data_IF_959245559078
#
_entry.id   IF_959245559078
#
_cell.length_a   1.000
_cell.length_b   1.000
_cell.length_c   1.000
_cell.angle_alpha   90.00
_cell.angle_beta   90.00
_cell.angle_gamma   90.00
#
_symmetry.space_group_name_H-M   'P 1'
#
loop_
_entity.id
_entity.type
_entity.pdbx_description
1 polymer ?
#
# COMPACT_ATOMS: atom_id res chain seq x y z
N UNK A 1 3.48 18.00 -23.02
CA UNK A 1 3.35 17.00 -22.17
C UNK A 1 1.83 17.27 -21.07
N UNK A 2 1.31 16.17 -20.73
CA UNK A 2 -0.05 16.70 -19.70
C UNK A 2 0.64 16.42 -18.24
N UNK A 3 0.24 16.86 -17.55
CA UNK A 3 0.32 16.28 -15.90
C UNK A 3 0.55 14.97 -15.24
N UNK A 4 -0.01 14.63 -16.04
CA UNK A 4 -0.75 13.14 -15.57
C UNK A 4 0.77 11.94 -16.35
N UNK A 5 1.09 12.51 -17.73
CA UNK A 5 2.08 12.33 -18.18
C UNK A 5 3.57 12.55 -17.89
N UNK A 6 3.59 13.55 -17.28
CA UNK A 6 4.70 13.90 -16.17
C UNK A 6 4.64 12.74 -14.84
N UNK A 7 3.50 12.47 -14.36
CA UNK A 7 3.48 11.14 -13.59
C UNK A 7 3.44 9.78 -13.95
N UNK A 8 3.53 9.73 -15.00
CA UNK A 8 4.11 8.12 -15.70
C UNK A 8 5.66 8.30 -16.05
N UNK A 9 6.44 9.36 -15.89
CA UNK A 9 7.57 9.69 -16.03
C UNK A 9 8.69 8.71 -15.36
N UNK A 10 9.88 8.53 -16.17
CA UNK A 10 10.98 7.76 -15.40
C UNK A 10 11.46 8.53 -14.00
N UNK A 11 11.50 10.15 -14.22
CA UNK A 11 11.90 10.74 -12.80
C UNK A 11 11.20 11.30 -12.03
N UNK A 12 9.67 11.06 -12.55
CA UNK A 12 8.51 10.93 -11.38
C UNK A 12 8.66 9.81 -10.64
N UNK A 13 8.77 8.39 -11.50
CA UNK A 13 9.16 7.31 -10.52
C UNK A 13 10.06 7.31 -9.62
N UNK A 14 11.27 7.27 -9.83
CA UNK A 14 12.31 7.50 -9.13
C UNK A 14 12.53 8.54 -7.81
N UNK A 15 11.94 9.50 -8.35
CA UNK A 15 11.46 10.81 -6.92
C UNK A 15 10.63 10.15 -6.01
N UNK A 16 9.57 9.45 -6.41
CA UNK A 16 8.44 8.87 -5.60
C UNK A 16 9.06 7.42 -5.32
N UNK A 17 10.28 6.54 -5.32
CA UNK A 17 10.99 5.83 -4.30
C UNK A 17 11.76 6.28 -3.21
N UNK A 18 12.35 7.46 -3.98
CA UNK A 18 13.03 8.34 -2.91
C UNK A 18 11.91 9.04 -1.61
N UNK A 19 11.23 9.70 -1.83
CA UNK A 19 9.92 10.31 -1.46
C UNK A 19 9.33 8.48 -0.27
N UNK A 20 9.05 7.65 -0.46
CA UNK A 20 8.27 6.38 -0.12
C UNK A 20 9.91 5.66 0.62
N UNK A 21 10.49 5.73 0.49
CA UNK A 21 11.98 5.11 1.59
C UNK A 21 11.84 6.03 2.52
N UNK A 22 12.05 7.98 2.41
CA UNK A 22 12.22 8.77 2.99
C UNK A 22 10.66 8.39 4.53
N UNK A 23 9.68 7.91 3.67
CA UNK A 23 8.59 7.58 4.81
C UNK A 23 8.30 6.60 5.39
N UNK A 24 9.35 5.67 5.33
CA UNK A 24 9.38 4.23 5.74
C UNK A 24 8.26 3.08 5.05
N UNK A 25 7.53 3.56 3.86
CA UNK A 25 6.59 2.82 3.15
C UNK A 25 5.10 3.20 4.29
N UNK A 26 5.40 4.10 4.84
CA UNK A 26 3.83 4.54 5.62
C UNK A 26 3.46 5.67 5.07
N UNK A 27 2.10 5.77 5.64
CA UNK A 27 1.18 7.11 5.42
C UNK A 27 1.97 7.39 6.84
N UNK A 28 2.34 9.04 6.22
CA UNK A 28 2.33 9.69 7.55
C UNK A 28 1.76 10.51 8.56
N UNK A 29 0.11 10.50 8.28
CA UNK A 29 -1.02 10.75 8.93
C UNK A 29 -1.50 9.47 9.78
N UNK A 30 -1.47 8.47 9.36
CA UNK A 30 -2.21 6.97 10.14
C UNK A 30 -1.08 6.20 10.18
N UNK A 31 -0.02 5.79 9.55
CA UNK A 31 1.46 5.18 9.93
C UNK A 31 0.69 3.67 9.07
N UNK A 32 0.28 3.87 8.39
CA UNK A 32 -0.77 2.68 7.71
C UNK A 32 -1.84 1.96 8.71
N UNK A 33 -2.44 2.10 9.45
CA UNK A 33 -3.42 1.88 10.37
C UNK A 33 -4.49 1.46 9.88
N UNK A 34 -5.01 3.05 8.96
CA UNK A 34 -6.15 2.70 8.18
C UNK A 34 -6.53 1.81 7.37
N UNK A 35 -5.04 1.34 6.53
CA UNK A 35 -5.19 0.52 5.43
C UNK A 35 -5.14 -0.98 5.91
N UNK A 36 -4.16 -1.17 7.46
CA UNK A 36 -3.92 -2.74 7.53
C UNK A 36 -5.04 -3.10 8.37
N UNK A 37 -6.01 -2.39 9.35
CA UNK A 37 -7.28 -2.81 9.56
C UNK A 37 -7.93 -3.34 8.71
N UNK A 38 -8.14 -3.21 7.51
CA UNK A 38 -8.39 -3.52 6.57
C UNK A 38 -8.53 -4.85 6.20
N UNK A 39 -7.01 -5.32 6.01
CA UNK A 39 -6.66 -6.42 5.28
C UNK A 39 -6.42 -7.47 6.65
N UNK A 40 -6.24 -9.46 6.30
CA UNK A 40 -5.37 -9.95 6.48
C UNK A 40 -3.67 -9.79 6.76
N UNK A 41 -3.70 -10.65 7.48
CA UNK A 41 -1.97 -10.62 8.21
C UNK A 41 -1.35 -12.13 8.01
N UNK A 42 -0.13 -11.86 7.91
CA UNK A 42 0.65 -13.69 7.74
C UNK A 42 1.64 -14.41 7.66
N UNK A 43 2.73 -15.02 8.56
CA UNK A 43 4.13 -14.88 8.05
C UNK A 43 4.10 -15.58 6.71
N UNK A 44 5.13 -14.96 5.60
CA UNK A 44 5.73 -15.47 4.68
C UNK A 44 6.11 -17.00 4.74
N UNK A 45 5.24 -17.77 3.98
CA UNK A 45 5.91 -19.45 4.25
C UNK A 45 6.49 -19.95 2.41
N UNK A 46 6.03 -19.34 1.66
CA UNK A 46 7.03 -20.09 0.18
C UNK A 46 6.39 -19.28 -1.11
N UNK A 47 7.48 -18.96 -2.08
CA UNK A 47 6.98 -18.32 -3.05
C UNK A 47 6.87 -18.98 -4.35
N UNK A 48 5.71 -19.60 -5.06
CA UNK A 48 5.57 -20.47 -5.80
C UNK A 48 5.42 -19.28 -7.53
N UNK A 49 6.72 -19.77 -8.09
CA UNK A 49 6.02 -18.82 -9.43
C UNK A 49 5.47 -19.92 -10.64
N UNK A 50 4.32 -19.21 -11.30
CA UNK A 50 4.03 -19.75 -12.28
C UNK A 50 4.13 -18.83 -13.69
N UNK A 51 3.49 -18.90 -14.98
CA UNK A 51 3.86 -18.80 -16.17
C UNK A 51 3.15 -16.78 -16.34
N UNK A 52 1.97 -16.86 -15.28
CA UNK A 52 1.27 -15.47 -15.49
C UNK A 52 1.62 -14.39 -13.85
N UNK A 53 1.74 -15.08 -12.95
CA UNK A 53 2.10 -14.37 -11.81
C UNK A 53 3.01 -15.33 -10.55
N UNK A 54 3.46 -14.67 -9.73
CA UNK A 54 4.26 -14.96 -8.35
C UNK A 54 3.03 -14.88 -7.54
N UNK A 55 2.67 -16.21 -6.56
CA UNK A 55 2.13 -16.52 -5.73
C UNK A 55 2.95 -16.60 -4.77
N UNK A 56 2.34 -16.55 -3.33
CA UNK A 56 2.80 -16.15 -2.20
C UNK A 56 1.73 -17.04 -1.54
N UNK A 57 2.52 -17.92 -0.45
CA UNK A 57 1.86 -18.68 0.46
C UNK A 57 2.49 -17.86 1.72
N UNK A 58 1.42 -17.80 2.21
CA UNK A 58 1.37 -17.19 3.63
C UNK A 58 0.24 -18.01 5.01
N UNK A 59 1.09 -18.09 5.78
CA UNK A 59 0.64 -18.79 7.28
C UNK A 59 0.17 -18.08 8.32
N UNK A 60 -1.88 -17.83 7.73
CA UNK A 60 -2.58 -16.68 8.26
C UNK A 60 -2.05 -16.77 10.03
N UNK A 61 -2.59 -15.36 10.18
CA UNK A 61 -2.28 -15.42 11.80
C UNK A 61 -3.88 -15.58 12.43
N UNK A 62 -4.73 -15.45 11.63
CA UNK A 62 -6.11 -15.27 12.15
C UNK A 62 -6.83 -16.87 12.47
N UNK A 63 -6.95 -17.52 11.33
CA UNK A 63 -7.21 -18.90 11.38
C UNK A 63 -6.50 -20.03 11.08
N UNK A 64 -5.18 -19.57 10.72
CA UNK A 64 -4.20 -20.72 11.01
C UNK A 64 -3.91 -21.75 9.98
N UNK A 65 -4.48 -21.37 8.66
CA UNK A 65 -4.88 -22.12 7.44
C UNK A 65 -3.58 -21.55 6.72
N UNK A 66 -3.11 -22.39 5.76
CA UNK A 66 -1.94 -21.34 4.63
C UNK A 66 -3.39 -20.91 3.70
N UNK A 67 -2.81 -19.62 3.25
CA UNK A 67 -3.63 -18.94 2.03
C UNK A 67 -2.05 -18.57 0.67
N UNK A 68 -3.14 -18.24 -0.31
CA UNK A 68 -2.60 -17.72 -0.87
C UNK A 68 -3.02 -16.55 -1.61
N UNK A 69 -1.63 -15.60 -2.22
CA UNK A 69 -1.93 -14.45 -2.31
C UNK A 69 -1.33 -14.14 -3.81
N UNK A 70 -1.69 -13.41 -4.71
CA UNK A 70 -0.68 -12.97 -5.65
C UNK A 70 0.22 -11.76 -5.42
N UNK A 71 1.09 -11.85 -5.93
CA UNK A 71 2.27 -10.41 -5.48
C UNK A 71 2.81 -10.50 -6.98
N UNK A 72 3.64 -8.93 -7.40
CA UNK A 72 3.98 -8.80 -8.56
C UNK A 72 5.88 -8.65 -8.27
N UNK A 73 6.65 -8.47 -9.38
CA UNK A 73 7.91 -9.06 -9.26
C UNK A 73 8.66 -7.86 -8.51
N UNK A 74 8.15 -6.69 -8.50
CA UNK A 74 8.94 -5.85 -7.64
C UNK A 74 8.67 -5.94 -6.45
N UNK A 75 7.58 -5.85 -5.43
CA UNK A 75 7.01 -6.31 -4.60
C UNK A 75 7.95 -7.94 -3.65
N UNK A 76 8.03 -8.55 -4.81
CA UNK A 76 8.43 -9.88 -4.52
C UNK A 76 9.81 -10.08 -4.37
N UNK A 77 10.83 -9.37 -4.62
CA UNK A 77 11.97 -8.89 -3.90
C UNK A 77 12.29 -8.42 -2.38
N UNK A 78 11.22 -7.91 -1.76
CA UNK A 78 11.08 -7.65 -0.26
C UNK A 78 10.87 -9.24 0.46
N UNK A 79 10.96 -10.08 -0.12
CA UNK A 79 10.11 -11.15 0.77
C UNK A 79 11.27 -11.91 1.25
N UNK A 80 11.61 -12.55 3.00
CA UNK A 80 12.15 -13.61 3.13
C UNK A 80 11.87 -13.53 4.39
N UNK A 81 12.35 -14.95 5.05
CA UNK A 81 11.88 -15.90 6.03
C UNK A 81 11.40 -15.05 7.52
N UNK A 82 11.63 -13.95 7.48
CA UNK A 82 11.15 -12.90 8.54
C UNK A 82 10.12 -11.91 7.94
N UNK A 83 9.34 -12.12 7.11
CA UNK A 83 8.57 -11.17 6.44
C UNK A 83 7.08 -11.95 7.16
N UNK A 84 6.71 -10.52 7.26
CA UNK A 84 5.28 -10.46 7.81
C UNK A 84 4.72 -10.11 6.44
N UNK A 85 3.51 -10.59 5.84
CA UNK A 85 2.64 -10.19 4.82
C UNK A 85 0.99 -9.54 5.34
N UNK A 86 0.92 -8.47 4.81
CA UNK A 86 -0.41 -7.94 4.90
C UNK A 86 -1.01 -8.42 3.59
N UNK A 87 -2.51 -8.79 3.00
CA UNK A 87 -3.24 -9.30 1.74
C UNK A 87 -4.87 -9.01 2.12
N UNK A 88 -5.55 -8.83 0.94
CA UNK A 88 -6.46 -8.40 0.71
C UNK A 88 -7.32 -8.99 -0.41
N UNK A 89 -8.52 -8.57 -0.61
CA UNK A 89 -9.21 -9.18 -1.95
C UNK A 89 -9.40 -8.45 -2.40
N UNK A 90 -8.74 -8.00 -4.07
CA UNK A 90 -8.96 -6.92 -5.19
C UNK A 90 -10.63 -6.93 -5.06
N UNK A 91 -11.21 -5.78 -5.96
CA UNK A 91 -12.51 -5.84 -6.00
C UNK A 91 -13.14 -7.01 -7.59
N UNK A 92 -11.86 -7.41 -8.03
CA UNK A 92 -12.56 -8.73 -9.05
C UNK A 92 -12.30 -9.72 -8.13
N UNK A 93 -12.08 -10.32 -6.77
CA UNK A 93 -11.98 -11.31 -6.12
C UNK A 93 -10.58 -11.90 -5.70
N UNK A 94 -9.89 -11.04 -6.34
CA UNK A 94 -8.24 -11.95 -6.42
C UNK A 94 -7.55 -11.42 -5.06
N UNK A 95 -6.72 -12.22 -4.02
CA UNK A 95 -6.42 -11.92 -3.49
C UNK A 95 -4.69 -11.42 -3.72
N UNK A 96 -4.41 -10.38 -3.21
CA UNK A 96 -3.21 -10.13 -3.56
C UNK A 96 -2.43 -8.94 -2.35
N UNK A 97 -1.41 -9.18 -2.17
CA UNK A 97 -0.37 -8.81 -1.06
C UNK A 97 -0.07 -7.16 -1.87
N UNK A 98 -0.41 -6.32 -0.02
CA UNK A 98 -0.86 -5.06 -0.22
C UNK A 98 0.75 -4.51 0.57
N UNK A 99 1.03 -5.07 1.60
CA UNK A 99 2.37 -5.03 2.53
C UNK A 99 3.21 -6.08 2.72
N UNK A 100 4.59 -5.49 3.29
CA UNK A 100 5.63 -6.52 3.69
C UNK A 100 5.80 -5.64 4.90
N UNK A 101 6.18 -6.25 5.71
CA UNK A 101 7.45 -5.83 6.36
C UNK A 101 8.03 -6.37 7.23
N UNK A 102 8.87 -6.34 8.16
CA UNK A 102 9.69 -7.17 9.34
C UNK A 102 8.93 -7.74 10.65
N UNK A 103 9.60 -9.32 10.47
CA UNK A 103 8.79 -9.37 11.90
C UNK A 103 9.37 -9.03 13.23
N UNK A 104 8.62 -8.82 14.00
CA UNK A 104 9.57 -7.56 15.27
C UNK A 104 9.76 -8.89 16.23
N UNK A 105 10.56 -8.75 17.28
CA UNK A 105 11.30 -9.71 17.65
C UNK A 105 10.43 -10.74 18.75
N UNK A 106 9.00 -10.58 19.17
CA UNK A 106 8.17 -11.14 19.82
C UNK A 106 7.50 -12.28 18.83
N UNK A 107 7.10 -11.42 17.75
CA UNK A 107 6.76 -12.27 16.48
C UNK A 107 7.18 -13.52 15.90
N UNK A 108 8.61 -13.11 15.98
CA UNK A 108 9.94 -13.95 15.61
C UNK A 108 9.91 -15.07 16.81
N UNK A 109 10.20 -14.77 17.84
CA UNK A 109 10.08 -15.71 18.60
C UNK A 109 8.48 -17.38 18.94
N UNK A 110 7.37 -16.12 18.92
CA UNK A 110 6.06 -17.26 18.51
C UNK A 110 6.06 -17.99 17.00
N UNK A 111 6.76 -17.90 16.08
CA UNK A 111 6.81 -18.17 14.93
C UNK A 111 8.10 -19.13 14.89
N UNK A 112 8.64 -19.05 15.59
CA UNK A 112 9.74 -19.79 15.70
C UNK A 112 9.30 -20.98 16.74
N UNK A 113 8.20 -21.24 17.77
CA UNK A 113 7.71 -21.95 18.52
C UNK A 113 6.72 -22.44 17.92
N UNK A 114 6.00 -21.98 17.06
CA UNK A 114 5.09 -22.64 16.14
C UNK A 114 5.36 -24.00 15.39
N UNK A 115 6.30 -23.60 14.51
CA UNK A 115 7.33 -24.09 13.34
C UNK A 115 7.83 -25.52 14.57
N UNK A 116 8.54 -25.40 15.70
CA UNK A 116 8.89 -26.09 16.49
C UNK A 116 7.72 -27.45 16.56
N UNK A 117 7.13 -26.36 17.29
CA UNK A 117 5.43 -27.88 17.82
C UNK A 117 5.19 -28.39 16.54
N UNK A 118 4.96 -27.84 15.48
CA UNK A 118 4.51 -28.51 14.32
C UNK A 118 5.23 -29.50 13.51
N UNK A 119 6.46 -29.47 13.62
CA UNK A 119 7.48 -30.45 13.29
C UNK A 119 7.87 -31.48 14.43
N UNK A 120 7.23 -31.31 15.82
CA UNK A 120 7.91 -32.24 16.74
C UNK A 120 6.42 -33.14 16.50
N UNK A 121 4.65 -32.72 16.64
CA UNK A 121 3.42 -33.42 15.96
C UNK A 121 3.40 -33.95 15.18
N UNK A 122 4.03 -33.67 14.29
CA UNK A 122 3.81 -34.13 12.32
C UNK A 122 5.28 -34.52 12.23
N UNK A 123 6.12 -35.38 13.11
CA UNK A 123 7.34 -36.15 13.31
C UNK A 123 7.08 -37.72 11.98
N UNK A 124 6.37 -37.87 12.95
CA UNK A 124 5.45 -39.11 11.86
C UNK A 124 4.24 -38.89 11.33
N UNK A 125 4.49 -39.10 10.04
CA UNK A 125 2.98 -38.33 9.40
C UNK A 125 1.69 -39.56 9.40
N UNK A 126 2.48 -40.99 9.75
CA UNK A 126 1.56 -42.50 9.66
C UNK A 126 1.00 -42.24 11.13
N UNK A 127 1.08 -41.62 11.98
CA UNK A 127 0.29 -42.12 13.28
C UNK A 127 -1.35 -41.74 13.26
N UNK A 128 -2.41 -42.21 13.84
CA UNK A 128 -3.46 -42.65 13.24
C UNK A 128 -4.37 -41.29 14.28
N UNK A 129 -3.51 -40.04 14.57
CA UNK A 129 -4.87 -39.08 15.33
C UNK A 129 -4.16 -37.67 14.59
N UNK A 130 -4.60 -37.72 13.58
CA UNK A 130 -4.12 -36.04 12.77
C UNK A 130 -5.19 -35.12 13.96
N UNK A 131 -6.55 -35.54 14.02
CA UNK A 131 -7.18 -34.57 14.60
C UNK A 131 -6.83 -34.33 16.32
N UNK A 132 -6.28 -35.14 16.89
CA UNK A 132 -5.95 -34.87 18.23
C UNK A 132 -4.21 -33.84 18.08
N UNK A 133 -3.42 -34.26 16.84
CA UNK A 133 -2.55 -33.22 16.44
C UNK A 133 -2.82 -31.68 16.17
N UNK A 134 -3.88 -31.48 15.47
CA UNK A 134 -4.81 -30.25 14.89
C UNK A 134 -5.03 -29.67 15.95
N UNK A 135 -5.87 -30.38 16.93
CA UNK A 135 -6.27 -29.65 18.02
C UNK A 135 -5.21 -29.72 19.13
N UNK A 136 -4.18 -30.26 19.37
CA UNK A 136 -3.15 -29.44 20.26
C UNK A 136 -2.59 -27.99 19.26
N UNK A 137 -1.98 -28.32 18.31
CA UNK A 137 -1.67 -26.91 17.39
C UNK A 137 -2.60 -25.90 17.39
N UNK A 138 -3.91 -25.64 17.87
CA UNK A 138 -4.88 -24.77 17.58
C UNK A 138 -4.40 -24.32 19.01
N UNK A 139 -4.25 -25.43 20.05
CA UNK A 139 -4.31 -25.32 21.65
C UNK A 139 -2.91 -23.75 22.13
N UNK A 140 -1.82 -24.59 21.60
CA UNK A 140 -0.47 -23.88 20.98
C UNK A 140 -0.82 -22.50 20.56
N UNK A 141 -1.83 -22.32 19.88
CA UNK A 141 -2.10 -21.22 18.63
C UNK A 141 -2.50 -20.29 19.27
N UNK A 142 -3.99 -20.23 20.29
CA UNK A 142 -4.28 -19.62 20.81
C UNK A 142 -3.72 -18.86 21.97
N UNK A 143 -2.37 -19.54 22.50
CA UNK A 143 -1.53 -19.49 23.47
C UNK A 143 -0.93 -17.82 23.01
N UNK A 144 -0.61 -17.72 21.50
CA UNK A 144 0.40 -17.26 20.76
C UNK A 144 -0.40 -16.06 20.35
N UNK A 145 -1.81 -16.32 20.47
CA UNK A 145 -2.39 -15.08 19.54
C UNK A 145 -2.82 -14.31 20.93
N UNK A 146 -2.66 -15.06 22.20
CA UNK A 146 -2.69 -14.24 23.21
C UNK A 146 -1.73 -13.47 23.39
N UNK A 147 -0.38 -13.94 23.79
CA UNK A 147 0.82 -12.65 23.28
C UNK A 147 1.07 -11.89 22.69
N UNK A 148 0.75 -12.54 21.26
CA UNK A 148 0.35 -10.80 20.52
C UNK A 148 -0.18 -10.09 20.37
N UNK A 149 -1.65 -10.58 21.10
CA UNK A 149 -2.25 -9.23 21.75
C UNK A 149 -2.16 -8.36 22.58
N UNK A 150 -1.16 -8.82 23.83
CA UNK A 150 -0.81 -8.19 24.83
C UNK A 150 0.38 -7.21 24.82
N UNK A 151 0.85 -7.19 23.11
CA UNK A 151 2.04 -6.54 22.49
C UNK A 151 1.06 -5.21 22.29
N UNK A 152 0.95 -3.74 22.52
CA UNK A 152 0.47 -2.87 22.30
C UNK A 152 1.77 -2.69 20.70
N UNK A 153 1.45 -2.89 19.75
CA UNK A 153 2.13 -2.67 18.51
C UNK A 153 1.66 -1.09 18.27
N UNK A 154 2.61 -0.18 18.59
CA UNK A 154 2.49 1.06 17.43
C UNK A 154 3.03 0.80 16.20
N UNK A 155 2.29 1.23 15.57
CA UNK A 155 2.19 1.05 14.37
C UNK A 155 3.29 1.82 13.02
N UNK A 156 3.96 2.93 13.85
CA UNK A 156 5.00 3.62 13.39
C UNK A 156 6.62 3.01 13.62
N UNK A 157 6.17 1.68 14.77
CA UNK A 157 7.43 1.23 15.20
C UNK A 157 7.76 0.11 14.36
N UNK A 158 6.82 -0.05 13.23
CA UNK A 158 6.90 -1.41 12.47
C UNK A 158 7.99 -0.98 11.27
N UNK A 159 9.20 -2.00 11.11
CA UNK A 159 9.90 -1.80 9.48
C UNK A 159 9.45 -2.30 8.65
N UNK A 160 8.83 -1.44 8.29
CA UNK A 160 8.01 -1.82 6.38
C UNK A 160 8.91 -1.75 5.48
N UNK A 161 9.04 -3.05 4.85
CA UNK A 161 10.03 -3.15 3.50
C UNK A 161 9.39 -2.48 2.33
N UNK A 162 7.73 -2.98 2.08
CA UNK A 162 6.94 -2.06 1.28
C UNK A 162 5.85 -2.14 1.59
N UNK A 163 4.97 -0.99 1.75
CA UNK A 163 3.33 -0.90 1.05
C UNK A 163 2.78 -0.31 -0.24
N UNK A 164 2.44 -1.02 -0.66
CA UNK A 164 1.47 -0.66 -1.99
C UNK A 164 0.27 0.19 -1.71
N UNK A 165 -0.03 0.87 -2.74
CA UNK A 165 -1.27 1.88 -2.81
C UNK A 165 -1.07 3.06 -1.98
N UNK A 166 0.17 3.65 -1.65
CA UNK A 166 0.27 5.11 -0.98
C UNK A 166 0.84 6.21 -2.10
N UNK A 167 0.27 7.14 -2.18
CA UNK A 167 0.41 8.34 -3.16
C UNK A 167 1.00 8.89 -2.44
N UNK A 168 1.94 10.16 -3.34
CA UNK A 168 2.47 10.88 -2.60
C UNK A 168 1.97 12.31 -3.11
N UNK A 169 1.85 12.92 -2.21
CA UNK A 169 0.97 14.45 -2.24
C UNK A 169 1.71 15.52 -2.23
N UNK A 170 1.84 16.71 -3.12
CA UNK A 170 2.45 17.40 -3.32
C UNK A 170 1.42 18.87 -2.34
N UNK A 171 2.23 19.13 -1.35
CA UNK A 171 1.74 20.15 -0.42
C UNK A 171 1.70 21.60 -0.65
N UNK A 172 2.10 21.98 -1.56
CA UNK A 172 2.03 23.42 -2.31
C UNK A 172 2.36 22.84 -3.66
N UNK A 173 1.78 23.73 -4.83
CA UNK A 173 2.59 24.09 -6.07
C UNK A 173 3.22 25.58 -6.45
N UNK A 174 4.20 25.14 -7.20
CA UNK A 174 5.23 26.67 -7.55
C UNK A 174 4.70 26.37 -9.26
N UNK A 175 4.25 27.40 -9.98
CA UNK A 175 4.07 27.80 -11.32
C UNK A 175 5.04 27.08 -12.14
N UNK A 176 4.76 26.32 -13.45
CA UNK A 176 5.98 25.57 -14.55
C UNK A 176 6.89 24.67 -13.52
N UNK A 177 6.85 24.61 -12.34
CA UNK A 177 7.78 23.39 -11.75
C UNK A 177 7.35 22.01 -11.85
N UNK A 178 8.61 21.43 -12.67
CA UNK A 178 7.96 19.49 -12.68
C UNK A 178 7.86 18.71 -11.32
N UNK A 179 7.69 17.98 -11.18
CA UNK A 179 7.24 17.26 -9.95
C UNK A 179 8.43 16.78 -9.25
N UNK A 180 8.84 16.06 -10.26
CA UNK A 180 10.22 15.83 -9.35
C UNK A 180 11.53 16.74 -9.22
N UNK A 181 11.21 18.30 -9.56
CA UNK A 181 11.97 18.72 -8.93
C UNK A 181 11.92 19.90 -8.19
N UNK A 182 10.44 19.61 -7.55
CA UNK A 182 10.53 19.47 -6.01
C UNK A 182 11.53 19.34 -4.84
N UNK A 183 12.01 19.90 -3.92
CA UNK A 183 12.51 19.40 -2.45
C UNK A 183 11.70 18.36 -1.84
N UNK A 184 12.23 17.59 -1.00
CA UNK A 184 11.73 16.25 -0.79
C UNK A 184 10.11 16.60 0.21
N UNK A 185 10.46 17.70 1.55
CA UNK A 185 9.79 18.61 2.01
C UNK A 185 8.46 18.85 1.57
N UNK A 186 8.24 19.34 0.62
CA UNK A 186 7.09 19.80 -0.43
C UNK A 186 6.31 18.46 -0.30
N UNK A 187 6.57 17.32 -0.18
CA UNK A 187 5.77 16.10 -0.63
C UNK A 187 5.73 15.09 0.91
N UNK A 188 4.40 14.83 0.78
CA UNK A 188 3.87 14.02 1.99
C UNK A 188 3.39 12.59 1.16
N UNK A 189 4.06 11.60 1.78
CA UNK A 189 3.25 10.24 1.58
C UNK A 189 1.70 9.71 2.64
N UNK A 190 0.91 9.59 1.52
CA UNK A 190 -0.81 9.48 2.50
C UNK A 190 -0.97 8.02 1.86
N UNK A 191 -2.03 7.40 2.84
CA UNK A 191 -2.78 6.56 1.95
C UNK A 191 -4.05 6.76 1.72
N UNK A 192 -5.01 6.26 0.79
CA UNK A 192 -5.88 6.90 -0.54
C UNK A 192 -7.09 7.60 0.93
N UNK A 193 -7.21 6.81 2.27
CA UNK A 193 -7.88 7.66 3.13
C UNK A 193 -7.96 8.88 3.84
N UNK A 194 -6.33 8.76 3.76
CA UNK A 194 -5.82 10.13 4.53
C UNK A 194 -5.50 11.30 3.37
N UNK A 195 -5.12 10.81 2.01
CA UNK A 195 -5.17 11.49 1.08
C UNK A 195 -6.30 12.29 0.94
N UNK A 196 -7.59 11.77 0.35
CA UNK A 196 -8.86 11.89 0.19
C UNK A 196 -9.49 13.13 1.36
N UNK A 197 -9.13 12.51 2.69
CA UNK A 197 -9.51 13.11 3.97
C UNK A 197 -8.90 14.90 4.36
N UNK A 198 -7.38 14.80 3.29
CA UNK A 198 -6.72 15.85 3.48
C UNK A 198 -7.32 16.86 2.03
N UNK A 199 -7.68 16.18 1.24
CA UNK A 199 -8.56 17.19 -0.11
C UNK A 199 -9.61 17.55 0.74
N UNK A 200 -10.59 16.92 1.13
CA UNK A 200 -11.81 17.61 2.04
C UNK A 200 -11.87 18.71 2.90
N UNK A 201 -10.55 18.37 3.57
CA UNK A 201 -10.48 19.83 4.68
C UNK A 201 -9.50 20.54 4.25
N UNK A 202 -8.72 20.29 3.09
CA UNK A 202 -7.92 21.41 2.79
C UNK A 202 -7.50 21.36 1.42
N UNK A 203 -6.91 23.15 0.97
CA UNK A 203 -6.69 23.16 -0.11
C UNK A 203 -5.42 23.47 -0.13
N UNK A 204 -5.13 23.11 -1.78
CA UNK A 204 -3.18 22.96 -2.01
C UNK A 204 -3.01 24.72 -2.57
N UNK A 205 -1.78 24.76 -1.66
CA UNK A 205 -1.83 26.64 -2.22
C UNK A 205 -1.07 26.50 -3.34
N UNK A 206 -0.85 27.53 -3.88
CA UNK A 206 -0.27 27.56 -5.38
C UNK A 206 1.21 29.13 -4.97
N UNK A 207 1.92 29.16 -5.54
CA UNK A 207 2.91 29.94 -5.63
C UNK A 207 3.17 30.33 -6.78
N UNK A 208 3.61 31.65 -6.52
CA UNK A 208 4.59 31.81 -7.66
C UNK A 208 6.12 31.27 -8.34
N UNK A 209 6.93 31.63 -8.90
CA UNK A 209 8.55 31.30 -9.41
C UNK A 209 9.43 32.25 -8.11
N UNK A 210 8.89 33.36 -7.89
CA UNK A 210 9.32 34.75 -6.96
C UNK A 210 8.78 34.08 -5.22
N UNK A 211 7.60 32.96 -5.01
CA UNK A 211 7.65 32.37 -4.17
C UNK A 211 6.21 33.27 -3.61
N UNK A 212 5.42 33.87 -4.34
CA UNK A 212 4.68 34.72 -3.45
C UNK A 212 3.26 33.78 -4.04
N UNK A 213 2.21 33.93 -2.51
CA UNK A 213 0.99 32.90 -3.23
C UNK A 213 -0.08 33.47 -4.09
N UNK A 214 -0.30 32.59 -5.06
CA UNK A 214 -1.09 33.25 -5.67
C UNK A 214 -2.56 32.87 -6.24
N UNK A 215 -2.68 31.49 -5.44
CA UNK A 215 -3.83 31.34 -5.02
C UNK A 215 -3.88 29.83 -4.65
N UNK A 216 -4.95 29.14 -5.03
CA UNK A 216 -5.06 27.81 -4.01
C UNK A 216 -6.16 26.61 -5.57
N UNK A 217 -5.41 25.14 -5.42
CA UNK A 217 -5.79 24.35 -6.53
C UNK A 217 -7.41 23.63 -5.87
N UNK A 218 -8.53 24.09 -6.88
CA UNK A 218 -9.52 23.67 -6.54
C UNK A 218 -9.44 21.59 -7.07
N UNK A 219 -10.39 20.80 -6.32
CA UNK A 219 -10.10 19.72 -6.75
C UNK A 219 -11.59 19.17 -7.75
N UNK A 220 -11.03 18.46 -8.31
CA UNK A 220 -11.71 18.02 -9.43
C UNK A 220 -12.97 17.46 -9.29
N UNK A 221 -14.21 18.34 -9.78
CA UNK A 221 -15.57 18.11 -9.37
C UNK A 221 -16.50 17.03 -9.53
N UNK A 222 -15.56 16.27 -10.44
CA UNK A 222 -15.99 15.13 -11.10
C UNK A 222 -15.73 13.92 -9.98
N UNK A 223 -14.19 13.79 -9.74
CA UNK A 223 -13.52 12.79 -8.83
C UNK A 223 -13.47 13.36 -7.54
N UNK A 224 -13.67 14.78 -6.78
CA UNK A 224 -13.24 15.46 -5.85
C UNK A 224 -11.86 15.01 -5.30
N UNK A 225 -10.83 14.99 -6.10
CA UNK A 225 -9.20 15.22 -5.80
C UNK A 225 -8.85 13.20 -5.56
N UNK A 226 -10.08 12.59 -6.50
CA UNK A 226 -9.59 10.94 -6.02
C UNK A 226 -8.61 10.65 -7.23
N UNK A 227 -9.05 11.06 -8.50
CA UNK A 227 -8.49 11.24 -9.64
C UNK A 227 -8.93 9.99 -10.52
N UNK A 228 -9.10 9.08 -9.97
CA UNK A 228 -9.63 7.65 -10.11
C UNK A 228 -10.92 6.76 -9.60
N UNK A 229 -12.03 6.43 -10.07
CA UNK A 229 -12.45 5.69 -9.83
C UNK A 229 -12.84 4.45 -10.20
N UNK A 230 -12.67 3.09 -8.62
CA UNK A 230 -12.90 1.77 -9.03
C UNK A 230 -13.59 1.12 -9.57
N UNK A 231 -14.97 1.84 -9.72
CA UNK A 231 -16.01 1.02 -10.91
C UNK A 231 -15.60 1.23 -12.56
N UNK A 232 -14.91 1.83 -12.48
CA UNK A 232 -14.57 2.04 -13.98
C UNK A 232 -13.24 1.47 -14.52
N UNK A 233 -12.44 0.76 -13.18
CA UNK A 233 -11.62 -0.02 -13.73
C UNK A 233 -11.40 -0.81 -15.02
N UNK A 234 -11.94 -1.32 -15.64
CA UNK A 234 -12.30 -2.07 -16.78
C UNK A 234 -12.35 -0.62 -18.06
N UNK A 235 -12.52 0.40 -17.97
CA UNK A 235 -12.40 1.18 -19.20
C UNK A 235 -11.61 2.24 -18.29
N UNK A 236 -10.40 2.53 -19.57
CA UNK A 236 -8.98 3.41 -18.58
C UNK A 236 -8.46 3.10 -17.92
N UNK A 237 -8.63 1.57 -17.11
CA UNK A 237 -7.65 1.44 -15.83
C UNK A 237 -8.75 2.67 -14.24
N UNK A 238 -9.91 2.97 -15.11
CA UNK A 238 -11.05 3.78 -13.73
C UNK A 238 -10.35 5.20 -13.66
N UNK A 239 -9.30 5.67 -14.98
CA UNK A 239 -8.67 7.15 -14.44
C UNK A 239 -10.48 7.82 -14.76
N UNK A 240 -10.51 8.50 -13.78
CA UNK A 240 -11.18 10.20 -13.98
C UNK A 240 -11.16 11.12 -15.50
N UNK A 241 -12.38 10.75 -16.15
CA UNK A 241 -12.73 11.15 -17.46
C UNK A 241 -12.48 12.33 -17.53
N UNK A 242 -12.76 13.17 -16.68
CA UNK A 242 -13.00 14.45 -16.27
C UNK A 242 -11.27 15.17 -16.25
N UNK A 243 -10.82 14.71 -15.01
CA UNK A 243 -9.34 15.51 -15.06
C UNK A 243 -8.19 14.51 -15.64
N UNK A 244 -8.39 13.13 -16.23
CA UNK A 244 -7.33 12.45 -16.82
C UNK A 244 -6.46 12.28 -15.08
N UNK A 245 -6.59 12.20 -14.25
CA UNK A 245 -6.17 11.58 -12.80
C UNK A 245 -5.21 13.20 -12.78
N UNK A 246 -5.42 14.21 -12.99
CA UNK A 246 -4.69 15.60 -12.71
C UNK A 246 -5.23 15.77 -11.47
N UNK A 247 -6.48 15.60 -10.51
CA UNK A 247 -7.09 15.65 -9.54
C UNK A 247 -7.48 16.94 -8.89
N UNK A 248 -7.01 18.56 -10.03
CA UNK A 248 -7.26 19.68 -9.87
C UNK A 248 -7.78 20.33 -11.17
N UNK A 249 -8.99 21.19 -11.20
CA UNK A 249 -9.57 21.09 -12.28
C UNK A 249 -8.52 22.49 -12.62
N UNK A 250 -7.51 23.36 -11.96
CA UNK A 250 -6.76 24.46 -12.98
C UNK A 250 -5.64 23.51 -13.42
N UNK A 251 -5.21 22.22 -13.14
CA UNK A 251 -4.16 21.26 -14.27
C UNK A 251 -4.78 20.91 -15.28
N UNK A 252 -6.14 20.73 -15.21
CA UNK A 252 -7.29 20.30 -16.64
C UNK A 252 -6.89 21.51 -17.64
N UNK A 253 -7.25 22.43 -17.19
CA UNK A 253 -7.73 23.38 -18.13
C UNK A 253 -6.22 23.73 -18.89
N UNK A 254 -4.98 23.86 -17.97
CA UNK A 254 -3.91 23.97 -18.43
C UNK A 254 -2.94 23.03 -19.73
N UNK A 255 -4.31 21.95 -20.00
CA UNK A 255 -3.88 21.73 -20.93
C UNK A 255 -5.07 21.08 -22.27
N UNK A 256 -6.02 22.01 -22.01
CA UNK A 256 -6.97 22.17 -23.21
C UNK A 256 -6.82 23.77 -23.89
N UNK A 257 -5.95 24.36 -23.19
CA UNK A 257 -5.89 26.25 -24.33
C UNK A 257 -5.48 26.25 -25.47
N UNK A 258 -4.73 24.81 -26.03
CA UNK A 258 -5.00 24.72 -27.71
C UNK A 258 -5.85 23.89 -28.51
N UNK A 259 -7.10 23.42 -28.12
CA UNK A 259 -8.41 22.86 -28.86
C UNK A 259 -9.78 23.82 -28.72
N UNK A 260 -9.67 24.19 -30.08
CA UNK A 260 -11.07 24.71 -30.23
C UNK A 260 -11.05 26.61 -29.70
N UNK A 261 -10.66 27.03 -30.38
CA UNK A 261 -11.22 28.34 -30.68
C UNK A 261 -12.46 27.89 -31.91
N UNK A 262 -13.67 28.24 -31.25
CA UNK A 262 -14.90 28.64 -32.42
C UNK A 262 -15.13 27.98 -33.51
N UNK A 263 -16.53 27.52 -33.84
CA UNK A 263 -17.98 28.53 -33.34
C UNK A 263 -18.53 27.40 -32.80
#
# INVERSE_FOLDING_TARGET
MTYQQLLESKEWREKRKVILKRDLFQCQQCNNSRVINQLHSGKYSNIIKTKYHKLVKIDSIEDGIGTVSTIDEETSKFLDSYSMIYYGQTLKGQKKVYGIRTLNPVEKEVFKSYASAWKHLFKNPFEDNLEAKFKQLTTIRASWISKLKEVETKFSELDWKIMTGLHIHHEYYIKNKLPWNYENDALITLCMDCHEELHKNKKVPVYSNELELIGELTNCYRCHGAGWFPEYLKVENGICFRCRGAKYEEITNANNSNRCTSP
#
